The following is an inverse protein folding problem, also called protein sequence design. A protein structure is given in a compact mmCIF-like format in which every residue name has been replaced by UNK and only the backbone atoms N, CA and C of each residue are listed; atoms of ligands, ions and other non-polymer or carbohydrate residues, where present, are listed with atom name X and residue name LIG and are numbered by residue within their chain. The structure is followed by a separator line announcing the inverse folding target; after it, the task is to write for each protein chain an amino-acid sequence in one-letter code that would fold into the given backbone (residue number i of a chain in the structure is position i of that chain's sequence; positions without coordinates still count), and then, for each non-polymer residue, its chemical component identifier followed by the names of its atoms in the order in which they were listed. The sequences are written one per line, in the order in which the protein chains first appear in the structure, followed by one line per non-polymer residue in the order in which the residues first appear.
data_IF_484070093847
#
_entry.id   IF_484070093847
#
_cell.length_a   1.000
_cell.length_b   1.000
_cell.length_c   1.000
_cell.angle_alpha   90.00
_cell.angle_beta   90.00
_cell.angle_gamma   90.00
#
_symmetry.space_group_name_H-M   'P 1'
#
loop_
_entity.id
_entity.type
_entity.pdbx_description
1 polymer ?
#
# COMPACT_ATOMS: atom_id res chain seq x y z
N UNK A 1 -6.84 8.98 -8.31
CA UNK A 1 -6.50 10.24 -8.01
C UNK A 1 -5.21 10.31 -6.86
N UNK A 2 -4.45 11.31 -6.85
CA UNK A 2 -3.39 11.74 -6.08
C UNK A 2 -3.90 11.57 -4.46
N UNK A 3 -3.05 10.66 -3.37
CA UNK A 3 -3.70 10.65 -2.41
C UNK A 3 -2.37 11.65 -1.70
N UNK A 4 -1.86 12.21 -1.35
CA UNK A 4 -0.80 12.63 -0.94
C UNK A 4 -1.13 13.56 -0.16
N UNK A 5 -2.70 14.26 -0.48
CA UNK A 5 -2.69 15.55 -0.30
C UNK A 5 -3.61 15.49 0.56
N UNK A 6 -4.28 13.76 1.15
CA UNK A 6 -5.11 13.60 2.14
C UNK A 6 -4.65 13.61 3.18
N UNK A 7 -5.06 13.47 4.17
CA UNK A 7 -4.92 13.79 5.62
C UNK A 7 -4.36 12.00 5.90
N UNK A 8 -3.34 12.02 6.82
CA UNK A 8 -2.89 10.72 7.05
C UNK A 8 -3.75 9.77 8.00
N UNK A 9 -4.91 10.02 8.57
CA UNK A 9 -6.28 9.79 8.90
C UNK A 9 -7.38 9.29 8.40
N UNK A 10 -7.24 9.88 7.03
CA UNK A 10 -7.99 9.41 6.04
C UNK A 10 -8.29 8.35 5.46
N UNK A 11 -9.18 7.40 5.72
CA UNK A 11 -9.33 6.05 4.89
C UNK A 11 -10.29 6.26 3.93
N UNK A 12 -9.81 5.53 2.54
CA UNK A 12 -10.04 5.36 1.37
C UNK A 12 -11.23 3.56 1.52
N UNK A 13 -12.13 4.24 1.16
CA UNK A 13 -12.96 3.22 0.13
C UNK A 13 -12.67 2.10 -0.78
N UNK A 14 -12.80 0.96 -1.04
CA UNK A 14 -12.56 0.69 -2.71
C UNK A 14 -13.23 1.09 -3.90
N UNK A 15 -14.64 1.62 -3.54
CA UNK A 15 -15.46 2.52 -4.01
C UNK A 15 -14.78 3.46 -5.38
N UNK A 16 -14.01 4.09 -4.36
CA UNK A 16 -12.64 5.39 -4.89
C UNK A 16 -12.17 5.23 -5.64
N UNK A 17 -11.83 3.85 -5.90
CA UNK A 17 -10.72 3.32 -7.24
C UNK A 17 -9.56 3.58 -7.07
N UNK A 18 -8.25 3.44 -7.30
CA UNK A 18 -6.92 3.37 -7.11
C UNK A 18 -6.25 4.75 -6.64
N UNK A 19 -5.62 5.02 -6.02
CA UNK A 19 -4.65 5.89 -5.98
C UNK A 19 -3.54 5.70 -5.94
N UNK A 20 -2.90 7.45 -5.89
CA UNK A 20 -1.63 7.30 -5.95
C UNK A 20 -0.93 7.73 -4.81
N UNK A 21 0.19 7.26 -4.27
CA UNK A 21 1.02 8.20 -2.63
C UNK A 21 2.46 8.14 -3.15
N UNK A 22 3.21 9.25 -3.03
CA UNK A 22 4.34 9.22 -2.84
C UNK A 22 5.37 9.10 -1.43
N UNK A 23 5.85 7.90 -1.40
CA UNK A 23 6.46 8.05 -0.03
C UNK A 23 8.45 7.63 -0.75
N UNK A 24 9.07 8.59 0.62
CA UNK A 24 10.43 8.63 0.70
C UNK A 24 10.72 8.76 -0.91
N UNK A 25 10.07 9.40 -1.79
CA UNK A 25 10.35 10.13 -3.03
C UNK A 25 9.88 8.98 -4.44
N UNK A 26 9.45 7.67 -3.47
CA UNK A 26 9.32 6.33 -4.67
C UNK A 26 7.42 7.01 -4.92
N UNK A 27 7.66 6.57 -5.95
CA UNK A 27 5.85 6.48 -6.58
C UNK A 27 5.25 5.42 -6.39
N UNK A 28 3.87 4.88 -6.06
CA UNK A 28 2.87 3.95 -5.98
C UNK A 28 1.91 3.92 -6.27
N UNK A 29 0.84 3.26 -7.20
CA UNK A 29 -1.04 3.00 -7.01
C UNK A 29 -0.88 2.30 -6.22
N UNK A 30 -1.95 2.27 -5.00
CA UNK A 30 -2.40 1.34 -3.98
C UNK A 30 -4.18 1.11 -4.34
N UNK A 31 -4.81 -0.13 -5.42
CA UNK A 31 -5.19 -0.99 -5.46
C UNK A 31 -6.20 -1.53 -4.03
N UNK A 32 -7.11 -1.24 -3.94
CA UNK A 32 -7.91 -1.65 -2.95
C UNK A 32 -9.00 -2.45 -3.38
N UNK A 33 -8.35 -4.00 -3.05
CA UNK A 33 -9.31 -4.82 -3.75
C UNK A 33 -10.55 -5.65 -3.04
N UNK A 34 -10.76 -6.70 -2.97
CA UNK A 34 -12.26 -6.94 -2.87
C UNK A 34 -12.07 -7.76 -1.56
N UNK A 35 -12.54 -7.30 -0.52
CA UNK A 35 -12.58 -7.92 0.97
C UNK A 35 -11.08 -7.37 1.89
N UNK A 36 -10.58 -7.84 1.87
CA UNK A 36 -9.25 -7.60 2.75
C UNK A 36 -7.79 -7.22 2.11
N UNK A 37 -7.95 -7.61 0.93
CA UNK A 37 -6.51 -6.89 0.01
C UNK A 37 -6.36 -5.68 -0.49
N UNK A 38 -4.88 -5.01 -0.46
CA UNK A 38 -4.30 -4.26 -0.90
C UNK A 38 -3.27 -4.35 -1.46
N UNK A 39 -3.56 -3.74 -2.95
CA UNK A 39 -2.18 -4.30 -3.82
C UNK A 39 -1.35 -2.80 -4.42
N UNK A 40 -0.18 -3.16 -3.52
CA UNK A 40 1.00 -2.27 -4.03
C UNK A 40 1.73 -1.91 -5.26
N UNK A 41 1.16 -1.31 -6.36
CA UNK A 41 2.05 -1.54 -7.47
C UNK A 41 3.57 -0.41 -7.32
N UNK A 42 4.41 -0.35 -7.46
CA UNK A 42 5.51 0.26 -7.43
C UNK A 42 5.97 1.22 -8.91
N UNK A 43 5.38 2.37 -8.93
CA UNK A 43 5.44 2.90 -10.74
C UNK A 43 7.09 3.72 -10.85
N UNK A 44 7.51 3.83 -10.02
CA UNK A 44 8.85 4.99 -9.41
C UNK A 44 9.72 3.64 -9.55
N UNK A 45 9.36 2.49 -9.34
CA UNK A 45 10.49 1.26 -8.97
C UNK A 45 11.51 0.84 -10.13
N UNK A 46 12.65 0.57 -9.91
CA UNK A 46 13.74 0.18 -10.86
C UNK A 46 12.98 -1.56 -12.01
N UNK A 47 11.90 -2.15 -11.35
CA UNK A 47 11.39 -3.23 -11.80
C UNK A 47 10.13 -3.00 -12.35
N UNK A 48 9.82 -3.02 -13.58
CA UNK A 48 8.18 -2.57 -13.89
C UNK A 48 7.25 -3.42 -13.63
N UNK A 49 6.37 -3.00 -12.87
CA UNK A 49 5.58 -4.03 -12.35
C UNK A 49 5.68 -5.07 -11.64
N UNK A 50 6.36 -4.37 -10.35
CA UNK A 50 7.10 -4.77 -9.24
C UNK A 50 6.63 -4.32 -7.79
N UNK A 51 6.27 -4.70 -6.74
CA UNK A 51 5.24 -4.04 -5.90
C UNK A 51 5.09 -5.28 -5.23
N UNK A 52 3.78 -5.32 -4.10
CA UNK A 52 3.48 -5.93 -3.19
C UNK A 52 2.28 -6.39 -2.90
N UNK A 53 1.50 -7.27 -2.35
CA UNK A 53 0.12 -6.98 -1.59
C UNK A 53 0.06 -7.40 -0.50
N UNK A 54 -0.72 -6.61 0.21
CA UNK A 54 -1.05 -7.02 1.61
C UNK A 54 -2.58 -7.54 2.25
N UNK A 55 -2.59 -8.45 3.19
CA UNK A 55 -3.71 -8.46 3.46
C UNK A 55 -3.87 -8.52 4.99
N UNK A 56 -4.72 -7.82 5.27
CA UNK A 56 -5.23 -7.35 6.89
C UNK A 56 -6.33 -8.15 7.63
N UNK A 57 -6.07 -8.49 8.47
CA UNK A 57 -6.74 -9.35 9.66
C UNK A 57 -7.17 -8.78 11.29
N UNK A 58 -8.12 -9.16 11.91
CA UNK A 58 -8.89 -9.03 13.31
C UNK A 58 -7.77 -10.41 13.97
N UNK A 59 -7.43 -10.15 14.87
CA UNK A 59 -6.70 -10.84 15.79
C UNK A 59 -7.75 -11.29 16.48
N UNK A 60 -8.03 -13.13 16.42
CA UNK A 60 -8.69 -14.08 17.14
C UNK A 60 -10.51 -14.36 16.11
N UNK A 61 -10.43 -13.52 14.90
CA UNK A 61 -11.66 -13.30 14.62
C UNK A 61 -11.61 -13.38 13.22
N UNK A 62 -11.07 -14.52 12.60
CA UNK A 62 -10.80 -14.52 10.73
C UNK A 62 -11.85 -14.15 10.23
N UNK A 63 -12.84 -13.81 10.43
CA UNK A 63 -14.22 -13.50 10.04
C UNK A 63 -14.82 -12.01 10.25
N UNK A 64 -14.07 -11.54 10.89
CA UNK A 64 -14.64 -10.05 11.22
C UNK A 64 -13.56 -8.95 9.96
N UNK A 65 -14.19 -8.33 9.39
CA UNK A 65 -14.20 -6.98 8.76
C UNK A 65 -13.16 -6.07 9.46
N UNK A 66 -11.80 -5.95 9.13
CA UNK A 66 -10.96 -4.95 9.56
C UNK A 66 -11.27 -3.47 8.90
N UNK A 67 -11.04 -2.52 10.38
CA UNK A 67 -11.43 -1.38 9.44
C UNK A 67 -10.60 -0.89 8.24
N UNK A 68 -10.98 -0.04 7.02
CA UNK A 68 -9.99 0.53 6.68
C UNK A 68 -8.44 1.11 6.52
N UNK A 69 -7.22 0.68 6.18
CA UNK A 69 -6.51 1.38 6.61
C UNK A 69 -6.55 3.01 6.27
N UNK A 70 -5.76 3.41 7.10
CA UNK A 70 -5.20 5.03 7.26
C UNK A 70 -4.24 5.22 5.80
N UNK A 71 -4.58 6.39 5.28
CA UNK A 71 -3.38 6.98 4.22
C UNK A 71 -2.08 6.76 5.27
N UNK A 72 -1.53 6.60 6.83
CA UNK A 72 -0.85 6.57 6.94
C UNK A 72 0.20 5.42 7.20
N UNK A 73 -1.15 4.01 7.25
CA UNK A 73 -1.00 2.60 7.55
C UNK A 73 -0.30 2.25 6.04
N UNK A 74 -0.77 3.15 4.97
CA UNK A 74 -0.60 2.69 3.48
C UNK A 74 1.11 3.23 3.58
N UNK A 75 1.38 4.75 3.71
CA UNK A 75 2.81 4.41 3.85
C UNK A 75 3.74 4.21 4.89
N UNK A 76 3.18 3.48 5.39
CA UNK A 76 4.22 2.92 6.56
C UNK A 76 4.34 1.25 5.58
N UNK A 77 3.44 1.00 5.31
CA UNK A 77 3.52 -0.41 4.97
C UNK A 77 4.35 -0.33 3.52
N UNK A 78 4.39 0.65 2.79
CA UNK A 78 5.38 1.39 1.26
C UNK A 78 6.41 1.30 2.19
N UNK A 79 6.77 2.30 3.39
CA UNK A 79 8.25 2.22 4.09
C UNK A 79 9.20 0.77 4.22
N UNK A 80 8.59 -0.05 4.82
CA UNK A 80 8.45 -1.27 5.60
C UNK A 80 9.00 -2.22 4.52
N UNK A 81 8.35 -2.23 2.84
CA UNK A 81 8.21 -2.82 1.91
C UNK A 81 10.04 -1.88 1.13
N UNK A 82 9.66 -1.05 1.24
CA UNK A 82 11.25 -0.26 0.58
C UNK A 82 12.30 -0.03 1.44
N UNK A 83 12.45 -0.34 2.93
CA UNK A 83 13.73 -0.78 3.80
C UNK A 83 13.69 -2.22 3.87
N UNK A 84 13.15 -3.11 3.53
CA UNK A 84 13.21 -4.77 3.08
C UNK A 84 13.86 -4.79 1.24
N UNK A 85 14.05 -4.05 0.58
CA UNK A 85 14.51 -3.88 -0.86
C UNK A 85 16.16 -4.33 -0.78
N UNK A 86 16.47 -5.15 -1.28
CA UNK A 86 17.76 -4.95 -1.38
C UNK A 86 17.88 -3.62 -2.61
N UNK A 87 19.09 -2.70 -2.19
CA UNK A 87 19.09 -1.59 -2.93
C UNK A 87 19.94 -1.94 -4.04
N UNK A 88 21.04 -2.84 -4.48
CA UNK A 88 21.84 -3.27 -5.41
C UNK A 88 20.86 -3.99 -6.66
N UNK A 89 19.88 -4.72 -6.12
CA UNK A 89 19.23 -5.83 -6.92
C UNK A 89 17.21 -4.84 -7.10
N UNK A 90 17.13 -3.91 -6.59
CA UNK A 90 15.97 -3.75 -6.61
C UNK A 90 14.52 -4.84 -6.07
N UNK A 91 14.99 -5.74 -5.35
CA UNK A 91 14.14 -7.05 -5.19
C UNK A 91 14.36 -7.41 -3.53
N UNK A 92 13.24 -7.76 -2.87
CA UNK A 92 12.97 -8.55 -1.96
C UNK A 92 14.34 -9.56 -1.98
N UNK A 93 14.92 -10.00 -0.91
CA UNK A 93 16.25 -10.53 -0.34
C UNK A 93 15.64 -11.58 0.46
#
# INVERSE_FOLDING_TARGET
MNADELAGDHRLSPEAGPFVLTVDGEVFTVTLGPGRRCDYAWDSGPNKGYGFSSTTFVAGDPAAVPPLLTIDQHRESIRDFLGSINPEAGYLD
#
